data_IF_470070906356
#
_entry.id   IF_470070906356
#
_cell.length_a   1.000
_cell.length_b   1.000
_cell.length_c   1.000
_cell.angle_alpha   90.00
_cell.angle_beta   90.00
_cell.angle_gamma   90.00
#
_symmetry.space_group_name_H-M   'P 1'
#
loop_
_entity.id
_entity.type
_entity.pdbx_description
1 polymer ?
#
# COMPACT_ATOMS: atom_id res chain seq x y z
N UNK A 1 -10.68 -7.26 -25.03
CA UNK A 1 -10.33 -8.18 -23.22
C UNK A 1 -9.28 -7.46 -22.65
N UNK A 2 -8.02 -7.17 -23.73
CA UNK A 2 -6.56 -6.00 -22.83
C UNK A 2 -7.60 -4.59 -22.61
N UNK A 3 -7.77 -4.08 -23.10
CA UNK A 3 -8.39 -2.70 -22.71
C UNK A 3 -9.50 -2.38 -21.51
N UNK A 4 -10.29 -3.85 -21.03
CA UNK A 4 -10.82 -3.70 -19.80
C UNK A 4 -10.37 -4.22 -18.62
N UNK A 5 -9.16 -5.37 -19.24
CA UNK A 5 -8.52 -5.38 -18.27
C UNK A 5 -7.45 -4.30 -16.97
N UNK A 6 -7.08 -2.98 -18.36
CA UNK A 6 -6.09 -2.18 -18.45
C UNK A 6 -7.32 -0.81 -17.65
N UNK A 7 -8.64 -0.77 -18.10
CA UNK A 7 -9.05 0.33 -17.40
C UNK A 7 -9.54 -0.05 -15.76
N UNK A 8 -9.90 -1.34 -16.00
CA UNK A 8 -9.63 -2.09 -13.98
C UNK A 8 -8.81 -1.91 -13.55
N UNK A 9 -7.68 -2.15 -13.89
CA UNK A 9 -6.67 -1.86 -13.10
C UNK A 9 -6.60 -0.94 -12.61
N UNK A 10 -6.59 0.47 -13.85
CA UNK A 10 -6.78 1.95 -13.08
C UNK A 10 -7.24 2.22 -12.24
N UNK A 11 -8.59 1.67 -11.95
CA UNK A 11 -9.26 1.40 -10.83
C UNK A 11 -9.05 1.36 -9.77
N UNK A 12 -9.14 0.05 -9.83
CA UNK A 12 -8.22 -0.85 -8.67
C UNK A 12 -6.80 0.14 -8.21
N UNK A 13 -5.96 0.77 -9.21
CA UNK A 13 -5.02 1.62 -8.36
C UNK A 13 -5.35 2.87 -7.79
N UNK A 14 -6.61 3.34 -8.20
CA UNK A 14 -7.25 4.64 -7.45
C UNK A 14 -7.91 4.51 -5.92
N UNK A 15 -8.75 3.17 -6.13
CA UNK A 15 -9.11 2.67 -4.74
C UNK A 15 -8.25 2.05 -3.65
N UNK A 16 -6.52 1.63 -3.99
CA UNK A 16 -6.03 1.09 -3.59
C UNK A 16 -5.52 2.50 -3.12
N UNK A 17 -5.05 3.46 -3.64
CA UNK A 17 -4.41 5.09 -3.59
C UNK A 17 -5.38 5.77 -2.40
N UNK A 18 -6.74 5.63 -2.53
CA UNK A 18 -7.81 5.84 -1.73
C UNK A 18 -7.96 5.18 -0.22
N UNK A 19 -7.77 3.51 -0.25
CA UNK A 19 -8.38 3.14 0.80
C UNK A 19 -6.55 3.44 1.94
N UNK A 20 -5.70 3.45 1.22
CA UNK A 20 -4.28 3.72 1.81
C UNK A 20 -4.48 5.03 2.85
N UNK A 21 -4.68 6.14 1.89
CA UNK A 21 -4.98 7.66 2.50
C UNK A 21 -5.85 7.63 3.63
N UNK A 22 -6.92 6.85 3.64
CA UNK A 22 -7.92 7.07 4.44
C UNK A 22 -7.61 6.24 5.56
N UNK A 23 -6.34 5.21 5.32
CA UNK A 23 -5.82 4.37 6.68
C UNK A 23 -4.95 5.35 6.98
N UNK A 24 -3.97 6.03 6.51
CA UNK A 24 -3.14 7.01 6.86
C UNK A 24 -3.71 8.30 7.79
N UNK A 25 -4.68 8.66 7.54
CA UNK A 25 -5.43 9.81 8.09
C UNK A 25 -5.96 9.18 9.30
N UNK A 26 -6.83 8.02 9.85
CA UNK A 26 -6.94 7.23 10.68
C UNK A 26 -6.17 7.24 11.41
N UNK A 27 -4.79 6.94 11.23
CA UNK A 27 -3.80 6.62 12.46
C UNK A 27 -3.31 7.98 12.42
N UNK A 28 -3.27 8.96 11.98
CA UNK A 28 -2.66 10.17 12.00
C UNK A 28 -3.87 10.78 13.39
N UNK A 29 -4.95 10.73 13.01
CA UNK A 29 -6.29 11.10 13.88
C UNK A 29 -6.54 10.70 15.36
N UNK A 30 -5.71 9.61 15.22
CA UNK A 30 -6.60 8.70 16.43
C UNK A 30 -5.30 7.89 17.01
N UNK A 31 -4.09 7.65 16.24
CA UNK A 31 -2.90 7.21 16.96
C UNK A 31 -1.82 8.49 16.89
N UNK A 32 -1.73 9.62 17.12
CA UNK A 32 -0.48 10.40 16.64
C UNK A 32 0.46 9.84 17.21
N UNK A 33 0.93 9.04 18.40
CA UNK A 33 2.55 8.96 18.69
C UNK A 33 2.84 7.76 17.61
N UNK A 34 1.74 6.89 17.57
CA UNK A 34 2.52 5.85 16.19
C UNK A 34 2.32 6.18 14.82
N UNK A 35 1.42 7.23 14.71
CA UNK A 35 1.88 7.74 13.42
C UNK A 35 3.34 8.52 13.13
N UNK A 36 3.92 9.05 14.27
CA UNK A 36 4.95 9.79 14.44
C UNK A 36 6.19 8.97 14.53
N UNK A 37 6.11 7.39 15.27
CA UNK A 37 6.70 6.61 15.49
C UNK A 37 6.64 5.56 14.27
N UNK A 38 5.60 5.40 13.43
CA UNK A 38 5.76 4.58 11.88
C UNK A 38 6.62 5.32 11.04
N UNK A 39 7.21 6.72 11.10
CA UNK A 39 7.89 7.47 10.30
C UNK A 39 6.79 8.11 9.60
N UNK A 40 6.39 9.62 9.19
CA UNK A 40 6.22 10.23 8.71
C UNK A 40 6.27 10.45 7.49
N UNK A 41 5.26 9.62 6.61
CA UNK A 41 5.05 9.50 5.11
C UNK A 41 5.72 9.92 4.56
N UNK A 42 5.89 11.65 4.78
CA UNK A 42 7.25 12.31 4.15
C UNK A 42 8.44 12.13 3.66
N UNK A 43 8.89 10.81 4.17
CA UNK A 43 10.07 10.33 3.61
C UNK A 43 10.00 10.10 2.53
N UNK A 44 8.96 9.74 1.79
CA UNK A 44 8.30 9.34 0.33
C UNK A 44 8.15 10.78 -0.53
N UNK A 45 7.39 12.03 0.45
CA UNK A 45 7.29 12.56 -0.59
C UNK A 45 8.06 14.22 -0.63
N UNK A 46 9.34 14.16 0.20
CA UNK A 46 10.33 14.67 -0.23
C UNK A 46 11.75 14.14 -0.87
N UNK A 47 12.02 14.54 -2.30
CA UNK A 47 12.86 14.67 -3.09
C UNK A 47 13.43 15.62 -2.28
N UNK A 48 15.14 14.93 -2.61
CA UNK A 48 15.23 13.59 -3.50
C UNK A 48 15.49 12.79 -2.67
N UNK A 49 14.73 11.55 -2.64
CA UNK A 49 14.82 10.27 -2.05
C UNK A 49 16.41 9.40 -2.34
N UNK A 50 17.18 9.73 -1.20
CA UNK A 50 18.65 9.17 -1.41
C UNK A 50 18.32 7.50 -1.56
N UNK A 51 19.04 6.91 -2.65
CA UNK A 51 18.88 5.39 -3.50
C UNK A 51 18.94 4.61 -1.75
N UNK A 52 20.02 5.06 -1.41
CA UNK A 52 20.13 3.96 0.34
C UNK A 52 19.12 3.99 0.82
N UNK A 53 18.16 4.93 0.91
CA UNK A 53 17.05 4.98 1.80
C UNK A 53 15.90 4.21 1.32
N UNK A 54 16.09 4.05 -0.41
CA UNK A 54 14.91 3.07 -1.22
C UNK A 54 15.57 2.10 -0.49
N UNK A 55 16.75 1.50 -0.47
CA UNK A 55 17.42 0.09 -0.92
C UNK A 55 16.76 -0.31 0.86
N UNK A 56 17.10 0.14 1.93
CA UNK A 56 16.49 -0.31 3.42
C UNK A 56 15.37 -0.54 3.51
N UNK A 57 14.57 0.48 2.96
CA UNK A 57 13.23 0.26 3.45
C UNK A 57 12.55 -1.10 2.39
N UNK A 58 13.43 -1.37 0.99
CA UNK A 58 13.17 -2.72 0.69
C UNK A 58 13.98 -3.92 1.23
N UNK A 59 14.64 -3.78 2.26
CA UNK A 59 15.42 -4.97 2.90
C UNK A 59 14.65 -5.76 3.68
N UNK A 60 14.63 -6.59 3.96
CA UNK A 60 14.18 -7.79 4.95
C UNK A 60 14.58 -7.29 6.24
N UNK A 61 15.70 -6.66 6.56
CA UNK A 61 16.62 -6.45 8.24
C UNK A 61 16.02 -4.67 8.75
N UNK A 62 15.37 -3.69 7.87
CA UNK A 62 15.32 -2.72 8.28
C UNK A 62 14.37 -1.40 7.16
N UNK A 63 13.39 -1.78 7.78
CA UNK A 63 12.40 -0.43 6.95
C UNK A 63 12.78 0.96 7.71
N UNK A 64 12.97 1.93 7.01
CA UNK A 64 13.52 3.52 6.92
C UNK A 64 11.95 3.94 8.06
N UNK A 65 10.90 3.79 7.84
CA UNK A 65 10.12 4.14 8.40
C UNK A 65 9.55 2.52 9.35
N UNK A 66 9.16 2.53 10.51
CA UNK A 66 7.99 1.29 11.61
C UNK A 66 7.06 0.43 10.24
N UNK A 67 6.57 1.72 9.58
CA UNK A 67 5.20 1.94 8.38
C UNK A 67 5.17 0.21 8.26
N UNK A 68 6.41 -0.25 7.11
CA UNK A 68 6.33 -1.58 6.45
C UNK A 68 6.27 -3.15 7.32
N UNK A 69 7.11 -3.35 8.86
CA UNK A 69 6.93 -3.93 9.68
C UNK A 69 6.02 -3.98 10.66
N UNK A 70 4.94 -2.67 11.06
CA UNK A 70 3.56 -2.68 11.11
C UNK A 70 2.89 -2.90 10.31
N UNK A 71 2.76 -2.90 9.09
CA UNK A 71 2.44 -3.40 7.45
C UNK A 71 1.90 -4.77 7.77
N UNK A 72 3.46 -5.77 7.47
CA UNK A 72 3.78 -6.78 7.18
C UNK A 72 2.67 -7.98 8.35
N UNK A 73 3.25 -7.19 9.69
CA UNK A 73 3.03 -7.77 11.32
C UNK A 73 1.29 -7.50 11.88
N UNK A 74 0.81 -6.86 10.77
CA UNK A 74 -1.25 -6.75 11.35
C UNK A 74 -0.84 -5.82 11.90
N UNK A 75 -0.14 -5.23 13.02
CA UNK A 75 -0.13 -4.76 14.15
C UNK A 75 -1.21 -3.80 14.61
N UNK A 76 -1.99 -3.25 13.37
CA UNK A 76 -3.16 -2.31 13.46
C UNK A 76 -4.24 -3.41 13.97
N UNK A 77 -3.94 -4.69 13.66
CA UNK A 77 -5.41 -5.65 14.15
C UNK A 77 -5.29 -5.62 15.93
N UNK A 78 -4.37 -5.08 16.45
CA UNK A 78 -4.37 -4.95 17.86
C UNK A 78 -4.89 -3.88 18.43
N UNK A 79 -5.18 -2.54 17.34
CA UNK A 79 -5.31 -1.43 18.18
C UNK A 79 -6.89 -1.50 18.15
N UNK A 80 -7.87 -2.49 17.76
CA UNK A 80 -9.18 -2.43 17.36
C UNK A 80 -9.95 -1.81 17.19
N UNK A 81 -9.29 -1.21 16.61
CA UNK A 81 -10.29 0.01 15.58
C UNK A 81 -11.06 -0.93 14.41
N UNK A 82 -12.12 -0.68 14.20
CA UNK A 82 -12.69 -1.51 12.78
C UNK A 82 -12.65 -0.78 11.88
N UNK A 83 -12.38 1.00 11.82
CA UNK A 83 -12.18 1.77 10.28
C UNK A 83 -10.97 1.72 9.99
N UNK A 84 -9.88 1.77 10.61
CA UNK A 84 -8.54 1.31 10.76
C UNK A 84 -8.71 -0.23 9.76
N UNK A 85 -8.66 -1.36 10.57
CA UNK A 85 -9.06 -2.48 10.13
C UNK A 85 -9.75 -2.80 8.90
N UNK A 86 -10.85 -1.97 8.26
CA UNK A 86 -11.53 -2.09 7.19
C UNK A 86 -10.23 -1.44 6.11
N UNK A 87 -10.17 -0.31 6.28
CA UNK A 87 -9.54 0.10 4.79
C UNK A 87 -7.96 -0.33 5.03
N UNK A 88 -7.87 -0.82 5.97
CA UNK A 88 -6.45 -1.94 5.95
C UNK A 88 -6.85 -3.21 5.19
N UNK A 89 -7.90 -3.63 5.49
CA UNK A 89 -8.35 -4.90 4.78
C UNK A 89 -8.61 -4.34 2.82
N UNK A 90 -9.33 -3.41 2.84
CA UNK A 90 -9.48 -2.79 1.15
C UNK A 90 -8.14 -2.71 0.27
N UNK A 91 -7.38 -2.54 1.21
CA UNK A 91 -6.06 -1.60 0.58
C UNK A 91 -5.23 -2.81 0.74
N UNK A 92 -5.48 -4.11 1.09
CA UNK A 92 -5.29 -5.64 0.57
C UNK A 92 -5.91 -6.42 -0.31
N UNK A 93 -7.27 -5.92 -0.59
CA UNK A 93 -7.45 -6.60 -1.63
C UNK A 93 -7.83 -5.91 -2.97
N UNK A 94 -7.66 -4.23 -2.80
CA UNK A 94 -7.29 -4.12 -4.29
C UNK A 94 -5.86 -4.76 -4.65
N UNK A 95 -4.81 -4.50 -3.57
CA UNK A 95 -3.71 -4.81 -4.24
C UNK A 95 -3.23 -6.59 -4.56
N UNK A 96 -4.33 -7.80 -4.16
CA UNK A 96 -4.31 -8.78 -4.25
C UNK A 96 -5.07 -9.03 -5.82
N UNK A 97 -6.08 -8.01 -5.96
CA UNK A 97 -7.01 -7.89 -7.11
C UNK A 97 -5.96 -7.18 -8.67
N UNK A 98 -4.74 -6.15 -7.67
CA UNK A 98 -3.84 -5.65 -9.04
C UNK A 98 -3.13 -6.87 -9.18
N UNK A 99 -2.25 -7.67 -8.43
CA UNK A 99 -1.84 -9.10 -9.00
C UNK A 99 -2.73 -10.02 -9.82
N UNK A 100 -3.67 -10.25 -9.69
CA UNK A 100 -4.73 -10.90 -10.68
C UNK A 100 -4.82 -10.94 -11.90
N UNK A 101 -4.96 -9.06 -11.80
CA UNK A 101 -5.39 -8.32 -13.18
C UNK A 101 -3.77 -8.05 -13.94
N UNK A 102 -2.76 -8.02 -12.90
CA UNK A 102 -1.93 -8.19 -14.02
C UNK A 102 -1.10 -9.43 -14.58
N UNK A 103 -1.50 -10.62 -14.25
CA UNK A 103 -1.47 -11.77 -14.64
C UNK A 103 -2.02 -11.66 -15.60
N UNK A 104 -3.41 -11.56 -15.71
CA UNK A 104 -4.53 -11.45 -16.45
C UNK A 104 -3.77 -10.53 -18.34
N UNK A 105 -3.61 -9.50 -17.10
CA UNK A 105 -2.62 -8.77 -18.46
C UNK A 105 -1.91 -9.17 -19.41
N UNK A 106 -0.67 -10.18 -18.69
CA UNK A 106 0.67 -10.66 -19.30
C UNK A 106 -0.20 -12.05 -19.90
N UNK A 107 -1.27 -12.78 -19.81
CA UNK A 107 -1.04 -13.56 -20.70
C UNK A 107 -2.26 -13.36 -21.56
N UNK A 108 -3.11 -11.92 -21.51
CA UNK A 108 -3.38 -11.61 -22.72
C UNK A 108 -2.56 -10.94 -23.93
N UNK A 109 -1.64 -10.61 -23.06
CA UNK A 109 -0.52 -9.77 -24.21
C UNK A 109 0.40 -10.72 -24.65
N UNK A 110 -0.09 -12.00 -24.80
CA UNK A 110 1.55 -12.91 -25.05
C UNK A 110 0.09 -14.06 -26.19
N UNK A 111 -1.18 -13.81 -26.13
CA UNK A 111 -2.38 -14.40 -27.18
C UNK A 111 -1.97 -13.13 -28.61
N UNK A 112 -1.49 -13.94 -29.57
CA UNK A 112 -1.44 -12.87 -30.68
C UNK A 112 -2.76 -13.42 -31.39
N UNK A 113 -3.38 -12.58 -32.14
CA UNK A 113 -4.61 -12.52 -32.67
C UNK A 113 -4.48 -13.72 -33.57
#
# INVERSE_FOLDING_TARGET
MFQIIWVTSIIFVCMGFYFHGRFLDRIKDQYPDLYVSLGEPRMFTRYPIAKHAIIKDLSPEGSFTGYTEFMSERKWVGLGDKELSKYASYRRYTQYSLVVLFLLALLSSGVQP
#
